data_IF_315185874118
#
_entry.id   IF_315185874118
#
_cell.length_a   1.000
_cell.length_b   1.000
_cell.length_c   1.000
_cell.angle_alpha   90.00
_cell.angle_beta   90.00
_cell.angle_gamma   90.00
#
_symmetry.space_group_name_H-M   'P 1'
#
loop_
_entity.id
_entity.type
_entity.pdbx_description
1 polymer ?
#
# COMPACT_ATOMS: atom_id res chain seq x y z
N UNK A 1 -23.81 -25.31 -31.23
CA UNK A 1 -24.40 -23.36 -30.97
C UNK A 1 -25.74 -23.85 -29.91
N UNK A 2 -25.41 -23.27 -28.73
CA UNK A 2 -26.45 -22.41 -28.20
C UNK A 2 -25.29 -21.59 -26.39
N UNK A 3 -26.27 -20.43 -27.38
CA UNK A 3 -25.81 -18.80 -27.11
C UNK A 3 -26.75 -19.27 -25.92
N UNK A 4 -25.86 -18.95 -24.74
CA UNK A 4 -26.67 -18.29 -23.57
C UNK A 4 -25.85 -17.07 -23.07
N UNK A 5 -27.09 -16.07 -23.15
CA UNK A 5 -26.89 -14.59 -23.03
C UNK A 5 -26.98 -14.31 -21.89
N UNK A 6 -26.33 -13.36 -21.00
CA UNK A 6 -25.98 -13.02 -19.25
C UNK A 6 -25.55 -11.40 -19.89
N UNK A 7 -26.61 -10.57 -19.42
CA UNK A 7 -26.73 -9.05 -19.25
C UNK A 7 -26.72 -8.58 -18.35
N UNK A 8 -26.35 -7.31 -17.62
CA UNK A 8 -25.46 -6.66 -16.48
C UNK A 8 -26.11 -6.33 -15.25
N UNK A 9 -25.56 -6.96 -14.48
CA UNK A 9 -26.64 -5.78 -13.43
C UNK A 9 -25.35 -5.01 -12.48
N UNK A 10 -25.57 -3.86 -12.90
CA UNK A 10 -25.12 -2.61 -12.62
C UNK A 10 -25.98 -2.03 -11.12
N UNK A 11 -24.67 -1.90 -10.30
CA UNK A 11 -24.76 -1.39 -9.08
C UNK A 11 -24.83 0.19 -9.02
N UNK A 12 -25.05 0.90 -9.10
CA UNK A 12 -25.17 2.16 -8.78
C UNK A 12 -25.18 2.39 -7.46
N UNK A 13 -24.17 2.49 -6.64
CA UNK A 13 -24.02 3.58 -5.51
C UNK A 13 -23.58 5.18 -5.43
N UNK A 14 -24.78 5.62 -5.71
CA UNK A 14 -25.02 7.02 -5.19
C UNK A 14 -25.09 7.83 -3.68
N UNK A 15 -24.12 7.73 -2.65
CA UNK A 15 -24.38 8.95 -1.62
C UNK A 15 -23.84 9.85 -1.33
N UNK A 16 -25.09 10.87 -1.78
CA UNK A 16 -25.25 11.80 -1.53
C UNK A 16 -24.78 12.36 -0.20
N UNK A 17 -24.15 13.95 0.28
CA UNK A 17 -24.05 14.13 1.56
C UNK A 17 -23.43 16.04 1.13
N UNK A 18 -24.65 16.41 0.86
CA UNK A 18 -25.64 17.53 1.71
C UNK A 18 -24.31 18.09 3.19
N UNK A 19 -23.85 19.29 3.25
CA UNK A 19 -24.46 20.07 3.13
C UNK A 19 -24.62 20.94 4.46
N UNK A 20 -23.49 22.10 4.40
CA UNK A 20 -23.31 22.85 5.69
C UNK A 20 -23.03 24.34 5.15
N UNK A 21 -24.17 24.75 4.93
CA UNK A 21 -23.96 26.34 4.53
C UNK A 21 -24.21 26.69 6.16
N UNK A 22 -23.39 27.60 6.56
CA UNK A 22 -23.71 28.32 7.54
C UNK A 22 -23.40 30.24 6.95
N UNK A 23 -24.17 30.91 7.09
CA UNK A 23 -23.98 32.61 6.45
C UNK A 23 -24.60 32.50 7.79
N UNK A 24 -23.98 33.58 9.05
CA UNK A 24 -23.43 35.11 8.34
C UNK A 24 -23.13 35.55 9.44
N UNK A 25 -22.29 37.00 9.62
CA UNK A 25 -22.94 38.10 10.43
C UNK A 25 -21.45 38.95 10.59
N UNK A 26 -21.41 39.90 9.94
CA UNK A 26 -20.56 41.44 10.21
C UNK A 26 -21.08 42.34 11.12
N UNK A 27 -20.66 42.77 12.25
CA UNK A 27 -20.55 44.17 12.22
C UNK A 27 -19.68 44.70 12.63
N UNK A 28 -19.09 45.75 12.05
CA UNK A 28 -17.77 46.51 12.30
C UNK A 28 -17.97 47.20 13.43
N UNK A 29 -16.71 47.64 14.26
CA UNK A 29 -15.92 48.97 14.51
C UNK A 29 -14.39 49.12 14.42
N UNK A 30 -13.95 49.51 13.61
CA UNK A 30 -12.89 50.65 13.95
C UNK A 30 -11.47 50.29 14.86
N UNK A 31 -10.23 50.51 14.17
CA UNK A 31 -8.96 50.72 14.24
C UNK A 31 -8.07 49.96 15.34
N UNK A 32 -7.16 49.10 15.19
CA UNK A 32 -5.85 49.55 15.74
C UNK A 32 -4.95 49.02 14.54
N UNK A 33 -4.38 49.89 13.92
CA UNK A 33 -2.66 49.72 13.12
C UNK A 33 -1.92 48.62 14.38
N UNK A 34 -1.42 47.93 14.23
CA UNK A 34 0.04 47.42 14.53
C UNK A 34 1.54 48.05 13.90
N UNK A 35 2.24 48.12 13.87
CA UNK A 35 3.57 47.72 13.63
C UNK A 35 4.54 47.00 13.99
N UNK A 36 4.27 45.21 13.24
CA UNK A 36 5.81 44.43 13.51
C UNK A 36 6.73 44.24 14.59
N UNK A 37 6.04 42.97 15.54
CA UNK A 37 7.22 42.39 15.80
C UNK A 37 7.42 40.78 15.40
N UNK A 38 9.01 40.48 15.46
CA UNK A 38 9.71 39.42 14.17
C UNK A 38 8.55 38.06 14.19
N UNK A 39 8.83 37.35 12.97
CA UNK A 39 8.32 35.77 12.82
C UNK A 39 9.33 35.18 13.58
N UNK A 40 9.26 34.57 14.97
CA UNK A 40 10.09 33.33 15.33
C UNK A 40 9.23 32.16 14.50
N UNK A 41 10.10 31.47 14.37
CA UNK A 41 9.63 30.06 14.14
C UNK A 41 8.94 29.06 14.94
N UNK A 42 7.64 29.22 14.86
CA UNK A 42 7.14 28.48 15.63
C UNK A 42 6.95 26.75 15.27
N UNK A 43 7.38 25.88 16.06
CA UNK A 43 8.05 25.13 14.98
C UNK A 43 6.86 24.03 14.69
N UNK A 44 7.03 23.67 13.81
CA UNK A 44 6.30 22.39 13.20
C UNK A 44 6.43 21.38 14.25
N UNK A 45 4.87 21.53 14.41
CA UNK A 45 4.48 20.34 15.52
C UNK A 45 4.43 19.26 14.65
N UNK A 46 5.27 18.38 14.31
CA UNK A 46 4.75 17.29 13.58
C UNK A 46 3.95 16.09 14.61
N UNK A 47 2.32 16.39 14.64
CA UNK A 47 1.51 15.79 15.21
C UNK A 47 1.93 13.94 14.77
N UNK A 48 2.75 13.68 16.37
CA UNK A 48 2.71 12.31 16.17
C UNK A 48 0.94 11.84 15.31
N UNK A 49 1.17 10.99 14.21
CA UNK A 49 0.34 10.03 13.87
C UNK A 49 -0.53 9.07 14.82
N UNK A 50 -1.58 9.89 15.02
CA UNK A 50 -2.68 8.95 15.93
C UNK A 50 -2.10 7.42 16.20
N UNK A 51 -2.43 6.26 17.38
CA UNK A 51 -2.04 4.89 17.24
C UNK A 51 -3.33 4.50 16.45
N UNK A 52 -4.23 4.93 15.83
CA UNK A 52 -5.24 4.47 15.23
C UNK A 52 -4.44 5.46 13.62
N UNK A 53 -3.96 5.92 13.11
CA UNK A 53 -3.37 6.02 11.40
C UNK A 53 -2.57 4.89 11.52
N UNK A 54 -1.84 4.51 12.57
CA UNK A 54 -0.58 3.94 12.18
C UNK A 54 -1.61 2.03 12.18
N UNK A 55 -2.17 1.67 13.06
CA UNK A 55 -2.79 0.54 13.26
C UNK A 55 -3.59 0.16 11.55
N UNK A 56 -3.96 1.61 11.28
CA UNK A 56 -4.82 1.55 10.11
C UNK A 56 -4.41 0.90 8.78
N UNK A 57 -2.82 1.51 9.13
CA UNK A 57 -2.00 1.07 7.73
C UNK A 57 -1.05 0.03 7.95
N UNK A 58 -0.76 -0.41 9.09
CA UNK A 58 -0.51 -2.04 9.17
C UNK A 58 -1.75 -2.93 8.76
N UNK A 59 -2.86 -3.26 8.92
CA UNK A 59 -3.75 -3.43 8.89
C UNK A 59 -3.85 -3.78 6.81
N UNK A 60 -3.53 -2.32 6.52
CA UNK A 60 -3.90 -2.63 4.92
C UNK A 60 -2.42 -3.17 4.99
N UNK A 61 -1.26 -2.93 5.32
CA UNK A 61 0.32 -3.62 4.94
C UNK A 61 -0.25 -5.47 4.73
N UNK A 62 -1.02 -5.51 5.99
CA UNK A 62 -1.12 -7.02 6.15
C UNK A 62 -2.29 -7.70 4.63
N UNK A 63 -3.22 -7.22 4.64
CA UNK A 63 -3.95 -7.70 3.09
C UNK A 63 -3.79 -7.90 2.10
N UNK A 64 -2.60 -6.73 2.18
CA UNK A 64 -1.93 -6.40 0.96
C UNK A 64 -1.24 -7.79 0.72
N UNK A 65 -0.15 -7.91 1.66
CA UNK A 65 1.09 -9.11 2.07
C UNK A 65 -0.17 -10.68 1.66
N UNK A 66 -1.12 -10.49 2.37
CA UNK A 66 -1.95 -11.87 2.21
C UNK A 66 -2.31 -12.16 0.73
N UNK A 67 -3.22 -10.58 -0.02
CA UNK A 67 -3.15 -11.22 -1.36
C UNK A 67 -2.56 -10.88 -1.95
N UNK A 68 -1.42 -10.96 -2.11
CA UNK A 68 0.19 -11.23 -2.25
C UNK A 68 0.69 -12.56 -2.54
N UNK A 69 0.32 -13.08 -1.72
CA UNK A 69 0.57 -14.32 -1.00
C UNK A 69 -0.55 -15.68 -1.89
N UNK A 70 -1.60 -15.00 -1.77
CA UNK A 70 -3.41 -15.79 -2.32
C UNK A 70 -2.86 -15.77 -4.05
N UNK A 71 -2.57 -14.63 -4.79
CA UNK A 71 -2.24 -14.77 -5.89
C UNK A 71 -1.41 -14.92 -6.72
N UNK A 72 0.03 -14.90 -5.54
CA UNK A 72 1.57 -16.12 -6.10
C UNK A 72 1.13 -17.36 -5.99
N UNK A 73 0.28 -18.03 -5.22
CA UNK A 73 -0.18 -19.34 -4.87
C UNK A 73 -0.87 -19.63 -5.80
N UNK A 74 -1.86 -19.20 -6.29
CA UNK A 74 -2.81 -19.27 -7.61
C UNK A 74 -2.16 -19.47 -8.91
N UNK A 75 -1.20 -18.72 -8.95
CA UNK A 75 -0.36 -18.57 -9.99
C UNK A 75 0.40 -20.27 -10.32
N UNK A 76 0.71 -20.27 -9.43
CA UNK A 76 1.87 -21.76 -9.21
C UNK A 76 0.53 -22.93 -8.96
N UNK A 77 -0.27 -22.73 -8.19
CA UNK A 77 -1.46 -24.03 -8.58
C UNK A 77 -2.38 -23.70 -9.66
N UNK A 78 -2.41 -23.06 -10.71
CA UNK A 78 -3.28 -22.98 -11.33
C UNK A 78 -2.71 -23.82 -13.56
N UNK A 79 -2.26 -25.01 -12.76
CA UNK A 79 -1.42 -25.36 -13.97
C UNK A 79 -0.73 -25.08 -14.93
N UNK A 80 -0.48 -23.70 -14.74
CA UNK A 80 0.73 -22.61 -16.03
C UNK A 80 1.77 -23.18 -15.94
N UNK A 81 2.30 -23.04 -16.53
CA UNK A 81 3.96 -23.58 -16.93
C UNK A 81 5.14 -22.96 -17.78
N UNK A 82 5.68 -22.22 -17.61
CA UNK A 82 6.91 -21.40 -17.83
C UNK A 82 5.72 -19.87 -18.28
N UNK A 83 6.14 -19.25 -19.24
CA UNK A 83 5.92 -17.83 -19.48
C UNK A 83 5.00 -17.42 -18.33
N UNK A 84 3.70 -17.76 -18.71
CA UNK A 84 2.21 -17.47 -17.99
C UNK A 84 2.39 -17.55 -16.75
N UNK A 85 3.09 -18.64 -15.62
CA UNK A 85 3.22 -18.59 -14.41
C UNK A 85 4.68 -17.81 -13.83
N UNK A 86 5.01 -17.19 -14.44
CA UNK A 86 6.35 -16.16 -14.47
C UNK A 86 5.50 -14.72 -14.55
N UNK A 87 4.79 -14.68 -15.33
CA UNK A 87 4.03 -13.71 -15.41
C UNK A 87 2.46 -13.54 -14.54
N UNK A 88 2.17 -14.19 -13.82
CA UNK A 88 1.13 -13.93 -12.59
C UNK A 88 2.10 -13.63 -11.27
N UNK A 89 3.00 -14.74 -11.02
CA UNK A 89 3.75 -14.50 -10.24
C UNK A 89 4.27 -12.56 -9.94
N UNK A 90 5.17 -12.11 -11.03
CA UNK A 90 5.47 -10.82 -11.21
C UNK A 90 4.39 -10.24 -11.30
N UNK A 91 3.41 -10.20 -11.62
CA UNK A 91 2.17 -9.62 -11.78
C UNK A 91 1.53 -9.25 -10.16
N UNK A 92 1.62 -10.51 -9.17
CA UNK A 92 1.62 -10.64 -7.95
C UNK A 92 2.75 -9.65 -6.84
N UNK A 93 3.59 -9.81 -7.57
CA UNK A 93 4.80 -8.90 -6.50
C UNK A 93 4.50 -7.20 -7.20
N UNK A 94 4.26 -6.93 -8.59
CA UNK A 94 3.93 -5.34 -8.15
C UNK A 94 2.32 -4.85 -8.12
N UNK A 95 1.50 -5.67 -8.04
CA UNK A 95 -0.03 -5.30 -7.51
C UNK A 95 0.69 -4.71 -5.92
N UNK A 96 1.29 -5.86 -5.47
CA UNK A 96 1.45 -5.56 -3.85
C UNK A 96 2.34 -4.22 -3.64
N UNK A 97 3.35 -4.13 -4.38
CA UNK A 97 4.50 -2.70 -4.74
C UNK A 97 3.51 -1.84 -5.16
N UNK A 98 2.71 -1.43 -5.23
CA UNK A 98 1.51 -0.59 -5.78
C UNK A 98 0.43 -0.33 -4.79
N UNK A 99 0.34 -1.31 -4.37
CA UNK A 99 -0.15 -1.29 -2.85
C UNK A 99 0.48 -0.66 -1.65
N UNK A 100 1.43 -1.10 -0.99
CA UNK A 100 2.24 -0.43 -0.58
C UNK A 100 3.03 1.15 -0.90
N UNK A 101 3.04 1.33 -2.16
CA UNK A 101 3.28 2.35 -2.51
C UNK A 101 2.19 3.25 -2.39
N UNK A 102 0.22 3.16 -2.24
CA UNK A 102 -0.16 3.74 -2.27
C UNK A 102 -0.57 4.13 -0.90
N UNK A 103 -0.15 2.86 0.17
CA UNK A 103 -0.07 3.20 1.85
C UNK A 103 0.88 4.09 2.49
N UNK A 104 2.09 4.08 1.59
CA UNK A 104 3.10 4.94 2.11
C UNK A 104 2.89 6.21 2.65
N UNK A 105 2.09 7.19 1.79
CA UNK A 105 2.17 8.22 2.18
C UNK A 105 0.95 8.92 3.69
N UNK A 106 0.66 7.70 3.97
CA UNK A 106 -0.38 7.15 5.25
C UNK A 106 0.37 6.72 6.02
N UNK A 107 1.67 6.27 6.18
CA UNK A 107 2.19 5.57 7.07
C UNK A 107 3.15 6.79 8.33
N UNK A 108 3.29 6.98 9.39
CA UNK A 108 4.13 7.59 10.09
C UNK A 108 5.27 7.21 9.16
N UNK A 109 6.60 8.70 9.32
CA UNK A 109 7.80 8.68 8.53
C UNK A 109 8.48 7.04 8.66
N UNK A 110 8.65 6.41 9.65
CA UNK A 110 9.50 5.39 9.86
C UNK A 110 8.83 3.86 8.78
N UNK A 111 7.56 3.48 9.34
CA UNK A 111 6.89 3.00 8.35
C UNK A 111 6.55 2.94 6.87
N UNK A 112 6.81 4.34 6.42
CA UNK A 112 7.00 5.07 5.14
C UNK A 112 7.88 4.58 4.58
N UNK A 113 8.97 5.04 5.58
CA UNK A 113 10.45 4.47 4.24
C UNK A 113 10.98 2.79 4.19
N UNK A 114 10.15 2.20 5.09
CA UNK A 114 9.88 0.51 4.89
C UNK A 114 8.98 0.04 4.17
N UNK A 115 8.18 0.76 3.85
CA UNK A 115 6.87 0.44 2.43
C UNK A 115 7.53 0.61 1.64
N UNK A 116 8.14 2.23 1.77
CA UNK A 116 8.26 2.74 0.08
C UNK A 116 9.72 1.64 -0.61
N UNK A 117 10.59 1.35 0.71
CA UNK A 117 11.73 0.26 0.70
C UNK A 117 11.22 -0.93 0.10
N UNK A 118 9.94 -1.52 0.60
CA UNK A 118 9.51 -2.65 0.77
C UNK A 118 8.76 -2.70 -0.69
N UNK A 119 8.27 -1.66 -1.28
CA UNK A 119 7.49 -1.70 -2.87
C UNK A 119 8.83 -1.17 -3.80
N UNK A 120 9.76 -0.94 -3.36
CA UNK A 120 10.69 -0.83 -4.37
C UNK A 120 11.59 -2.35 -4.86
N UNK A 121 11.61 -2.88 -3.78
CA UNK A 121 12.59 -4.29 -4.06
C UNK A 121 11.39 -5.54 -4.47
N UNK A 122 9.93 -4.82 -4.43
CA UNK A 122 9.44 -6.10 -4.53
C UNK A 122 9.20 -6.21 -6.38
N UNK A 123 9.02 -4.56 -6.76
CA UNK A 123 9.66 -4.44 -8.25
C UNK A 123 10.74 -5.39 -8.94
N UNK A 124 11.70 -4.71 -7.71
CA UNK A 124 13.23 -5.66 -8.48
C UNK A 124 13.17 -7.46 -8.53
N UNK A 125 12.06 -7.88 -7.31
CA UNK A 125 11.45 -9.28 -7.75
C UNK A 125 10.95 -9.55 -8.87
N UNK A 126 9.86 -9.17 -9.07
CA UNK A 126 9.05 -9.03 -10.16
C UNK A 126 10.03 -9.08 -11.65
N UNK A 127 10.34 -7.98 -11.28
CA UNK A 127 11.25 -7.91 -12.75
C UNK A 127 12.57 -9.25 -12.49
N UNK A 128 12.90 -9.52 -11.64
CA UNK A 128 13.69 -10.84 -11.41
C UNK A 128 13.08 -11.92 -12.03
N UNK A 129 12.23 -12.11 -11.64
CA UNK A 129 10.85 -13.82 -12.20
C UNK A 129 10.44 -13.34 -13.29
N UNK A 130 10.47 -12.55 -14.11
CA UNK A 130 10.07 -12.30 -15.24
C UNK A 130 11.32 -12.22 -16.08
N UNK A 131 12.64 -11.72 -15.99
CA UNK A 131 13.69 -11.88 -16.47
C UNK A 131 14.41 -13.27 -16.31
N UNK A 132 14.62 -13.81 -15.35
CA UNK A 132 15.68 -14.75 -14.58
C UNK A 132 14.92 -16.34 -14.36
N UNK A 133 14.11 -16.39 -14.87
CA UNK A 133 13.14 -17.79 -14.61
C UNK A 133 13.61 -18.97 -13.47
N UNK A 134 13.35 -18.18 -12.28
CA UNK A 134 13.56 -19.24 -11.18
C UNK A 134 12.64 -20.47 -11.03
N UNK A 135 13.44 -21.32 -10.55
CA UNK A 135 12.54 -22.84 -10.85
C UNK A 135 11.27 -22.79 -10.14
N UNK A 136 10.85 -23.43 -10.75
CA UNK A 136 8.91 -23.50 -10.22
C UNK A 136 9.01 -24.22 -8.79
N UNK A 137 8.82 -24.31 -7.35
CA UNK A 137 8.98 -24.86 -6.18
C UNK A 137 8.41 -24.06 -4.97
N UNK A 138 7.51 -24.00 -4.12
CA UNK A 138 7.09 -23.52 -3.15
C UNK A 138 7.63 -21.97 -2.36
N UNK A 139 8.74 -21.84 -2.84
CA UNK A 139 9.59 -20.37 -2.54
C UNK A 139 9.54 -19.30 -3.60
N UNK A 140 8.89 -18.15 -3.73
CA UNK A 140 9.23 -17.73 -4.43
C UNK A 140 10.12 -17.18 -4.73
N UNK A 141 11.45 -17.15 -5.74
CA UNK A 141 12.78 -16.64 -5.36
C UNK A 141 12.90 -15.09 -5.47
N UNK A 142 13.17 -14.78 -4.37
CA UNK A 142 13.26 -13.05 -4.62
C UNK A 142 14.75 -12.34 -5.08
N UNK A 143 15.53 -13.52 -6.08
CA UNK A 143 16.90 -12.99 -6.43
C UNK A 143 17.61 -11.95 -5.78
N UNK A 144 18.39 -11.32 -6.45
CA UNK A 144 19.49 -10.71 -5.97
C UNK A 144 18.86 -9.27 -5.18
N UNK A 145 17.46 -9.58 -5.20
CA UNK A 145 16.83 -8.43 -3.98
C UNK A 145 16.34 -9.07 -3.09
N UNK A 146 16.60 -10.18 -2.75
CA UNK A 146 16.00 -11.17 -1.71
C UNK A 146 16.63 -10.26 -0.07
N UNK A 147 17.45 -9.97 0.01
CA UNK A 147 18.43 -9.51 1.34
C UNK A 147 17.43 -7.73 1.67
N UNK A 148 17.24 -6.73 0.73
CA UNK A 148 16.95 -5.94 0.80
C UNK A 148 14.96 -5.86 0.67
N UNK A 149 14.91 -6.92 0.37
CA UNK A 149 12.77 -7.69 0.36
C UNK A 149 13.18 -7.67 1.89
N UNK A 150 13.66 -8.60 2.41
CA UNK A 150 13.64 -9.26 3.72
C UNK A 150 13.74 -8.18 5.09
N UNK A 151 14.63 -7.34 4.71
CA UNK A 151 15.03 -6.02 5.66
C UNK A 151 14.16 -5.25 5.82
N UNK A 152 13.42 -4.96 4.26
CA UNK A 152 12.43 -3.96 4.46
C UNK A 152 10.88 -4.60 5.23
N UNK A 153 10.82 -5.36 4.91
CA UNK A 153 9.75 -6.40 5.53
C UNK A 153 9.78 -6.73 7.09
N UNK A 154 10.59 -6.74 7.63
CA UNK A 154 11.39 -6.74 9.31
C UNK A 154 11.19 -5.82 9.55
N UNK A 155 11.80 -4.89 8.67
CA UNK A 155 11.13 -3.42 9.44
C UNK A 155 9.84 -2.97 8.62
N UNK A 156 9.10 -3.14 8.35
CA UNK A 156 7.69 -3.07 8.25
C UNK A 156 7.08 -3.58 9.95
N UNK A 157 7.37 -5.30 10.08
CA UNK A 157 6.78 -6.18 10.86
C UNK A 157 7.14 -5.25 12.11
N UNK A 158 8.48 -4.98 12.46
CA UNK A 158 8.71 -4.11 13.90
C UNK A 158 7.90 -3.35 14.07
N UNK A 159 7.71 -2.64 13.27
CA UNK A 159 6.90 -0.94 13.68
C UNK A 159 5.54 -1.54 13.20
N UNK A 160 4.94 -2.39 12.82
CA UNK A 160 3.47 -3.08 12.94
C UNK A 160 3.19 -3.81 14.05
N UNK A 161 4.37 -4.73 14.91
CA UNK A 161 4.60 -5.24 16.11
C UNK A 161 3.33 -6.40 16.03
N UNK A 162 3.95 -7.14 14.72
CA UNK A 162 3.58 -8.41 14.49
C UNK A 162 4.38 -9.16 12.98
N UNK A 163 3.97 -10.47 13.01
CA UNK A 163 4.81 -10.55 12.03
C UNK A 163 3.78 -10.67 10.77
N UNK A 164 4.19 -10.40 9.42
CA UNK A 164 3.33 -10.62 8.41
C UNK A 164 3.06 -11.81 7.82
N UNK A 165 1.88 -12.10 7.13
CA UNK A 165 1.56 -13.58 6.34
C UNK A 165 2.78 -14.55 5.95
N UNK A 166 3.21 -15.50 5.81
CA UNK A 166 3.83 -16.27 5.61
C UNK A 166 3.80 -17.18 4.41
N UNK A 167 4.08 -17.97 3.57
CA UNK A 167 3.71 -19.42 2.76
C UNK A 167 3.67 -20.32 3.90
N UNK A 168 5.06 -20.71 4.50
CA UNK A 168 5.44 -21.50 5.29
C UNK A 168 4.49 -22.27 6.76
N UNK A 169 3.77 -21.30 6.70
CA UNK A 169 3.12 -21.59 8.44
C UNK A 169 1.76 -22.13 8.06
#
# INVERSE_FOLDING_TARGET
MRAQTIAPLAAALALVLAGCSQHSDEPGTRHRTAPQASPSPAATTTAAPSTDHTRFVCRTVDAAAFDQLLAASLAVAGDTKGPALRAGVAASYRDFADRLAQAAPLAPATLRSALTRWASTSIDVARFVTENQPRPGLVVDFGPAEPRWNAAREAAEKICGHPLPRLDD
#
